data_IF_618095049107
#
_entry.id   IF_618095049107
#
_cell.length_a   1.000
_cell.length_b   1.000
_cell.length_c   1.000
_cell.angle_alpha   90.00
_cell.angle_beta   90.00
_cell.angle_gamma   90.00
#
_symmetry.space_group_name_H-M   'P 1'
#
loop_
_entity.id
_entity.type
_entity.pdbx_description
1 polymer ?
#
# COMPACT_ATOMS: atom_id res chain seq x y z
N UNK A 1 43.21 1.29 -3.02
CA UNK A 1 42.20 2.69 -3.13
C UNK A 1 41.14 2.28 -2.22
N UNK A 2 40.51 2.26 -1.16
CA UNK A 2 39.42 2.27 -0.97
C UNK A 2 38.99 3.32 -0.46
N UNK A 3 38.26 3.73 -1.01
CA UNK A 3 36.98 4.96 -0.44
C UNK A 3 35.65 4.39 -0.69
N UNK A 4 35.07 3.61 0.28
CA UNK A 4 33.74 3.27 0.82
C UNK A 4 33.22 4.82 0.90
N UNK A 5 32.23 5.63 0.29
CA UNK A 5 31.45 6.49 0.15
C UNK A 5 30.34 6.33 0.69
N UNK A 6 29.70 6.11 2.18
CA UNK A 6 28.35 5.94 2.65
C UNK A 6 27.44 6.78 1.69
N UNK A 7 26.62 5.81 1.76
CA UNK A 7 24.83 6.23 1.52
C UNK A 7 24.39 6.61 2.60
N UNK A 8 24.70 8.15 2.27
CA UNK A 8 23.67 9.08 3.18
C UNK A 8 22.81 9.62 2.54
N UNK A 9 21.95 8.59 2.24
CA UNK A 9 20.20 8.96 1.36
C UNK A 9 19.39 9.25 3.14
N UNK A 10 19.62 9.83 4.34
CA UNK A 10 18.45 9.94 5.19
C UNK A 10 17.95 11.25 4.45
N UNK A 11 16.74 11.33 3.29
CA UNK A 11 16.05 12.78 3.29
C UNK A 11 15.36 13.02 4.50
N UNK A 12 15.62 13.11 5.32
CA UNK A 12 14.69 13.83 6.43
C UNK A 12 14.04 15.04 5.78
N UNK A 13 12.72 15.43 5.13
CA UNK A 13 12.02 16.63 4.94
C UNK A 13 10.78 16.59 5.77
N UNK A 14 11.31 16.44 7.21
CA UNK A 14 10.59 16.89 8.22
C UNK A 14 10.79 18.00 8.93
N UNK A 15 9.89 19.03 8.61
CA UNK A 15 9.60 20.36 9.46
C UNK A 15 8.97 19.78 10.54
N UNK A 16 9.19 18.76 11.29
CA UNK A 16 8.45 18.46 12.39
C UNK A 16 9.07 17.77 13.71
N UNK A 17 9.39 18.10 14.85
CA UNK A 17 9.86 17.10 15.62
C UNK A 17 9.14 16.06 15.68
N UNK A 18 9.80 14.40 15.68
CA UNK A 18 9.31 13.23 15.89
C UNK A 18 9.10 13.48 17.03
N UNK A 19 8.32 12.50 18.25
CA UNK A 19 8.20 12.28 19.43
C UNK A 19 8.24 10.81 19.04
N UNK A 20 8.95 9.95 19.76
CA UNK A 20 9.30 8.88 19.33
C UNK A 20 7.80 8.14 20.11
N UNK A 21 7.44 7.57 18.87
CA UNK A 21 5.97 6.77 19.13
C UNK A 21 6.64 5.04 20.24
N UNK A 22 6.81 4.86 21.10
CA UNK A 22 7.04 4.15 21.95
C UNK A 22 5.72 2.84 21.07
N UNK A 23 6.10 2.01 20.36
CA UNK A 23 5.74 0.79 19.52
C UNK A 23 5.50 -0.10 20.51
N UNK A 24 3.81 -0.46 20.91
CA UNK A 24 3.97 -1.26 21.78
C UNK A 24 4.22 -2.88 21.72
N UNK A 25 4.84 -3.52 22.44
CA UNK A 25 4.99 -5.25 21.73
C UNK A 25 4.18 -5.92 21.38
N UNK A 26 3.68 -5.99 20.60
CA UNK A 26 2.64 -7.06 19.94
C UNK A 26 2.78 -8.28 20.13
N UNK A 27 2.62 -9.12 21.45
CA UNK A 27 2.54 -10.28 21.58
C UNK A 27 1.50 -11.34 21.10
N UNK A 28 1.73 -11.35 19.91
CA UNK A 28 0.74 -12.75 18.87
C UNK A 28 1.20 -13.86 19.83
N UNK A 29 -0.15 -14.20 20.76
CA UNK A 29 -0.27 -15.50 21.05
C UNK A 29 -0.89 -16.40 20.21
N UNK A 30 -0.49 -15.93 18.78
CA UNK A 30 -1.20 -16.65 17.72
C UNK A 30 -0.33 -18.55 17.86
N UNK A 31 -1.63 -19.06 17.86
CA UNK A 31 -1.21 -20.41 17.13
C UNK A 31 -1.05 -20.38 15.57
N UNK A 32 0.61 -20.77 15.62
CA UNK A 32 1.20 -20.34 14.33
C UNK A 32 0.23 -21.93 13.42
N UNK A 33 -0.53 -21.18 12.31
CA UNK A 33 -0.96 -22.24 11.85
C UNK A 33 0.41 -22.92 10.97
N UNK A 34 0.23 -24.09 11.03
CA UNK A 34 1.78 -25.17 10.38
C UNK A 34 1.76 -24.81 9.17
N UNK A 35 2.85 -24.65 8.66
CA UNK A 35 3.25 -24.19 7.38
C UNK A 35 2.41 -25.37 6.70
N UNK A 36 1.49 -25.11 5.47
CA UNK A 36 1.63 -25.81 4.48
C UNK A 36 3.28 -26.06 3.64
N UNK A 37 3.27 -27.24 3.69
CA UNK A 37 4.39 -28.16 3.14
C UNK A 37 4.16 -28.22 1.74
N UNK A 38 4.97 -27.19 0.85
CA UNK A 38 4.86 -26.78 -0.30
C UNK A 38 6.00 -26.02 -0.51
N UNK A 39 6.15 -25.96 -2.42
CA UNK A 39 7.09 -26.46 -2.89
C UNK A 39 8.37 -25.50 -3.05
N UNK A 40 9.56 -26.07 -3.46
CA UNK A 40 10.78 -25.28 -3.75
C UNK A 40 10.33 -24.07 -4.23
N UNK A 41 10.20 -22.79 -3.66
CA UNK A 41 9.74 -21.55 -4.25
C UNK A 41 11.36 -20.63 -4.50
N UNK A 42 11.45 -20.76 -5.65
CA UNK A 42 12.42 -19.73 -5.97
C UNK A 42 11.85 -18.36 -5.93
N UNK A 43 12.57 -17.78 -5.10
CA UNK A 43 12.30 -16.19 -5.28
C UNK A 43 13.61 -15.13 -5.60
N UNK A 44 13.45 -14.45 -6.54
CA UNK A 44 14.09 -13.40 -6.89
C UNK A 44 14.75 -12.82 -6.07
N UNK A 45 15.88 -12.16 -6.01
CA UNK A 45 16.12 -11.43 -4.43
C UNK A 45 15.77 -9.73 -4.83
N UNK A 46 15.47 -9.60 -6.42
CA UNK A 46 14.89 -8.33 -6.34
C UNK A 46 13.58 -8.29 -7.30
N UNK A 47 12.40 -7.40 -6.68
CA UNK A 47 11.09 -7.23 -7.30
C UNK A 47 10.72 -5.76 -6.81
N UNK A 48 10.59 -5.46 -8.29
CA UNK A 48 9.55 -3.95 -8.09
C UNK A 48 8.14 -4.55 -8.90
N UNK A 49 6.73 -3.86 -8.24
CA UNK A 49 5.90 -4.20 -8.81
C UNK A 49 5.27 -3.22 -9.87
N UNK A 50 6.13 -2.17 -9.89
CA UNK A 50 5.69 -1.18 -10.64
C UNK A 50 6.26 -1.72 -12.56
N UNK A 51 7.64 -2.00 -12.15
CA UNK A 51 8.78 -3.17 -13.29
C UNK A 51 7.98 -3.82 -13.52
N UNK A 52 7.45 -5.23 -12.88
CA UNK A 52 6.07 -6.33 -13.07
C UNK A 52 4.85 -5.84 -13.77
N UNK A 53 4.15 -4.94 -13.27
CA UNK A 53 2.95 -4.04 -14.21
C UNK A 53 3.42 -2.67 -14.68
N UNK A 54 3.69 -2.58 -15.94
CA UNK A 54 4.42 -1.38 -16.70
C UNK A 54 2.89 -1.20 -16.99
N UNK A 55 2.22 -1.61 -17.21
CA UNK A 55 0.29 -0.92 -17.94
C UNK A 55 0.13 -0.10 -16.58
N UNK A 56 0.36 -0.45 -15.22
CA UNK A 56 0.30 0.27 -14.15
C UNK A 56 0.73 0.57 -13.17
N UNK A 57 1.81 1.65 -13.72
CA UNK A 57 2.93 1.59 -13.02
C UNK A 57 2.40 3.59 -12.59
N UNK A 58 1.76 4.18 -13.24
CA UNK A 58 1.23 4.83 -13.10
C UNK A 58 0.92 4.96 -11.86
N UNK A 59 -0.22 4.31 -11.64
CA UNK A 59 -1.18 3.60 -10.43
C UNK A 59 -0.31 3.56 -8.99
N UNK A 60 0.52 2.67 -9.34
CA UNK A 60 1.21 1.82 -8.08
C UNK A 60 2.30 2.87 -8.20
N UNK A 61 2.85 3.66 -8.60
CA UNK A 61 3.94 4.82 -8.12
C UNK A 61 3.26 6.02 -7.43
N UNK A 62 1.85 6.22 -7.52
CA UNK A 62 0.78 7.14 -6.53
C UNK A 62 1.21 7.18 -5.26
N UNK A 63 2.17 8.11 -4.92
CA UNK A 63 2.32 8.37 -2.99
C UNK A 63 1.06 9.01 -2.68
N UNK A 64 0.48 8.51 -1.97
CA UNK A 64 -0.70 9.27 -1.15
C UNK A 64 -0.02 9.38 0.23
N UNK A 65 -0.97 11.36 0.65
CA UNK A 65 -0.83 11.76 1.73
C UNK A 65 -1.72 11.33 3.03
N UNK A 66 -1.40 10.58 4.01
CA UNK A 66 -2.38 10.50 5.21
C UNK A 66 -2.63 12.06 6.24
N UNK A 67 -2.13 13.08 5.74
CA UNK A 67 -1.62 13.92 6.56
C UNK A 67 -1.72 14.12 7.90
N UNK A 68 -2.51 14.71 9.00
CA UNK A 68 -2.62 14.81 10.36
C UNK A 68 -3.58 13.76 10.57
N UNK A 69 -3.77 12.35 10.03
CA UNK A 69 -4.57 11.43 10.80
C UNK A 69 -3.55 10.23 10.71
N UNK A 70 -3.89 9.43 11.82
CA UNK A 70 -3.23 7.66 12.18
C UNK A 70 -4.12 6.99 10.99
N UNK A 71 -4.59 6.95 10.15
CA UNK A 71 -5.03 6.34 8.92
C UNK A 71 -4.48 5.18 7.92
N UNK A 72 -2.75 5.39 8.28
CA UNK A 72 -2.02 4.90 7.52
C UNK A 72 -2.45 3.36 6.95
N UNK A 73 -3.04 2.60 7.78
CA UNK A 73 -3.63 1.41 7.70
C UNK A 73 -4.55 1.09 6.02
N UNK A 74 -5.75 2.65 6.74
CA UNK A 74 -6.57 2.58 5.35
C UNK A 74 -5.87 3.20 4.11
N UNK A 75 -5.11 3.61 4.06
CA UNK A 75 -4.32 4.84 2.79
C UNK A 75 -3.97 3.31 1.91
N UNK A 76 -2.72 2.41 2.86
CA UNK A 76 -2.38 1.53 2.43
C UNK A 76 -3.47 0.07 1.89
N UNK A 77 -4.25 -0.23 2.39
CA UNK A 77 -5.51 -0.66 2.00
C UNK A 77 -5.82 -0.73 0.68
N UNK A 78 -6.49 0.77 0.77
CA UNK A 78 -6.64 1.40 -0.49
C UNK A 78 -5.86 1.53 -1.83
N UNK A 79 -4.58 2.23 -1.11
CA UNK A 79 -3.63 1.77 -2.39
C UNK A 79 -3.55 0.21 -3.21
N UNK A 80 -3.57 -0.74 -2.24
CA UNK A 80 -2.94 -1.86 -2.99
C UNK A 80 -4.43 -1.99 -3.13
N UNK A 81 -5.83 -1.94 -3.12
CA UNK A 81 -6.75 -2.27 -3.79
C UNK A 81 -6.66 -1.82 -5.29
N UNK A 82 -6.18 -0.46 -5.46
CA UNK A 82 -6.31 0.16 -6.90
C UNK A 82 -5.06 0.00 -7.52
N UNK A 83 -4.00 -0.91 -6.74
CA UNK A 83 -3.16 -1.43 -7.47
C UNK A 83 -3.51 -2.68 -8.15
N UNK A 84 -4.14 -3.39 -7.69
CA UNK A 84 -4.68 -4.82 -8.26
C UNK A 84 -6.10 -5.05 -8.67
N UNK A 85 -6.72 -3.77 -8.51
CA UNK A 85 -7.73 -3.46 -9.63
C UNK A 85 -7.32 -2.99 -10.83
N UNK A 86 -6.13 -2.33 -10.89
CA UNK A 86 -5.26 -2.11 -12.25
C UNK A 86 -5.13 -3.22 -12.59
N UNK A 87 -4.72 -3.87 -12.30
CA UNK A 87 -3.75 -5.57 -12.45
C UNK A 87 -4.54 -6.60 -13.07
N UNK A 88 -5.76 -6.52 -12.35
CA UNK A 88 -6.74 -7.37 -12.80
C UNK A 88 -7.77 -6.84 -14.25
N UNK A 89 -8.13 -5.45 -14.54
CA UNK A 89 -7.95 -5.05 -15.73
C UNK A 89 -7.22 -5.09 -16.76
N UNK A 90 -6.11 -4.63 -16.77
CA UNK A 90 -4.84 -5.15 -17.38
C UNK A 90 -5.11 -6.40 -17.96
N UNK A 91 -4.88 -7.47 -17.40
CA UNK A 91 -5.26 -9.05 -17.89
C UNK A 91 -6.33 -9.17 -18.66
N UNK A 92 -7.40 -7.67 -18.80
CA UNK A 92 -8.05 -8.19 -19.56
C UNK A 92 -8.64 -7.29 -20.77
N UNK A 93 -6.77 -6.43 -20.98
CA UNK A 93 -6.94 -5.87 -22.13
C UNK A 93 -7.37 -4.60 -21.85
N UNK A 94 -8.05 -4.07 -20.56
CA UNK A 94 -8.75 -2.71 -20.13
C UNK A 94 -7.22 -2.07 -19.98
N UNK A 95 -7.28 -0.79 -20.51
CA UNK A 95 -6.62 0.30 -19.28
C UNK A 95 -7.27 1.02 -18.73
N UNK A 96 -6.38 1.74 -17.26
CA UNK A 96 -6.80 2.56 -16.21
C UNK A 96 -6.09 3.55 -16.13
N UNK A 97 -6.99 4.65 -16.21
CA UNK A 97 -6.22 6.04 -15.94
C UNK A 97 -6.08 6.41 -14.34
N UNK A 98 -4.95 6.72 -14.52
CA UNK A 98 -4.76 7.18 -13.02
C UNK A 98 -5.05 8.76 -12.70
N UNK A 99 -5.20 9.36 -13.49
CA UNK A 99 -6.10 10.70 -13.32
C UNK A 99 -7.48 10.61 -12.85
N UNK A 100 -8.04 9.56 -13.35
CA UNK A 100 -9.97 9.36 -13.19
C UNK A 100 -9.73 8.99 -11.81
N UNK A 101 -10.92 10.05 -11.21
CA UNK A 101 -10.99 8.95 -9.63
C UNK A 101 -12.10 8.42 -9.31
N UNK A 102 -12.67 7.34 -10.66
CA UNK A 102 -13.68 6.50 -10.67
C UNK A 102 -12.51 5.22 -10.79
N UNK A 103 -11.21 5.34 -10.94
CA UNK A 103 -10.14 4.10 -10.79
C UNK A 103 -9.57 4.30 -9.67
N UNK A 104 -9.81 5.16 -8.66
CA UNK A 104 -9.06 4.75 -7.62
C UNK A 104 -10.01 5.10 -6.18
N UNK A 105 -9.51 3.69 -5.39
CA UNK A 105 -9.98 3.68 -4.15
C UNK A 105 -9.63 4.91 -3.25
N UNK A 106 -10.69 5.36 -2.55
CA UNK A 106 -10.62 6.19 -1.51
C UNK A 106 -10.61 5.51 -0.22
N UNK A 107 -9.52 6.39 0.77
CA UNK A 107 -9.67 5.77 2.30
C UNK A 107 -10.43 7.13 2.79
N UNK A 108 -10.98 7.11 2.51
CA UNK A 108 -12.42 7.77 3.38
C UNK A 108 -13.69 6.68 3.31
N UNK A 109 -13.94 6.29 2.26
CA UNK A 109 -14.66 4.78 1.84
C UNK A 109 -14.30 3.64 2.63
N UNK A 110 -12.96 3.60 3.06
CA UNK A 110 -12.29 2.34 4.29
C UNK A 110 -12.74 2.90 5.79
N UNK A 111 -12.53 4.08 5.80
CA UNK A 111 -13.18 4.98 7.59
C UNK A 111 -14.31 4.87 7.39
N UNK A 112 -15.12 5.23 6.41
CA UNK A 112 -16.71 5.38 6.35
C UNK A 112 -17.58 3.86 7.22
N UNK A 113 -18.12 4.04 8.12
CA UNK A 113 -19.16 3.17 9.05
C UNK A 113 -20.68 3.38 7.98
N UNK A 114 -20.76 3.00 6.65
CA UNK A 114 -22.22 3.35 6.41
C UNK A 114 -22.88 2.06 7.08
N UNK A 115 -24.02 2.55 7.81
CA UNK A 115 -24.49 1.90 8.57
C UNK A 115 -25.79 0.99 7.72
N UNK A 116 -26.03 0.16 7.19
CA UNK A 116 -27.33 -0.39 6.77
C UNK A 116 -28.09 0.82 6.58
N UNK A 117 -28.33 1.20 5.62
CA UNK A 117 -29.77 2.36 5.42
C UNK A 117 -30.91 1.63 5.45
N UNK A 118 -31.37 1.41 6.67
CA UNK A 118 -33.02 0.83 6.67
C UNK A 118 -33.72 1.76 6.01
N UNK A 119 -33.77 2.61 4.95
CA UNK A 119 -34.51 3.53 4.08
C UNK A 119 -34.22 5.32 4.53
N UNK A 120 -33.46 5.38 3.64
CA UNK A 120 -33.41 6.76 3.62
C UNK A 120 -33.38 7.20 1.98
N UNK A 121 -33.54 7.29 1.11
CA UNK A 121 -33.91 7.92 -0.49
C UNK A 121 -34.26 9.26 -0.05
N UNK A 122 -33.18 10.39 0.05
CA UNK A 122 -33.63 11.74 0.08
C UNK A 122 -33.86 12.16 -1.23
#
# INVERSE_FOLDING_TARGET
>A
MTADSRKLLCGVNSKSPKTPASSPDFKTNSKIRTKRSNPSCTYNIEFDSRKQWPQCADIINIIRNQGQCGDCWAVASSSVFTDRYCIERAKKGLKTNASDPDNQSSDDEILSCTSPTSGLVA
#
